data_IF_055272681455
#
_entry.id   IF_055272681455
#
_cell.length_a   1.000
_cell.length_b   1.000
_cell.length_c   1.000
_cell.angle_alpha   90.00
_cell.angle_beta   90.00
_cell.angle_gamma   90.00
#
_symmetry.space_group_name_H-M   'P 1'
#
loop_
_entity.id
_entity.type
_entity.pdbx_description
1 polymer ?
#
# COMPACT_ATOMS: atom_id res chain seq x y z
N UNK A 1 -24.70 16.97 9.96
CA UNK A 1 -23.93 16.25 9.29
C UNK A 1 -23.56 14.88 8.78
N UNK A 2 -23.22 14.12 7.29
CA UNK A 2 -23.38 13.04 6.94
C UNK A 2 -22.00 12.35 7.65
N UNK A 3 -21.96 11.50 7.84
CA UNK A 3 -20.61 10.33 8.45
C UNK A 3 -20.45 9.90 7.83
N UNK A 4 -19.30 9.49 6.55
CA UNK A 4 -18.82 8.38 5.69
C UNK A 4 -18.27 7.22 6.27
N UNK A 5 -18.97 6.60 6.21
CA UNK A 5 -18.30 4.90 6.95
C UNK A 5 -17.19 4.71 5.71
N UNK A 6 -16.36 4.24 6.02
CA UNK A 6 -14.90 3.56 5.63
C UNK A 6 -15.11 1.80 6.03
N UNK A 7 -15.69 1.26 4.77
CA UNK A 7 -15.59 0.08 4.67
C UNK A 7 -14.25 -0.50 4.12
N UNK A 8 -14.03 -1.47 4.79
CA UNK A 8 -12.92 -2.42 4.42
C UNK A 8 -13.36 -3.66 4.15
N UNK A 9 -12.95 -4.00 2.88
CA UNK A 9 -13.32 -5.41 1.97
C UNK A 9 -12.54 -6.44 1.57
N UNK A 10 -12.07 -7.54 1.80
CA UNK A 10 -11.15 -8.59 0.93
C UNK A 10 -10.99 -8.26 -0.53
N UNK A 11 -10.37 -8.16 -1.35
CA UNK A 11 -10.14 -8.56 -2.89
C UNK A 11 -9.56 -9.74 -3.08
N UNK A 12 -9.90 -9.79 -4.40
CA UNK A 12 -8.93 -11.09 -4.98
C UNK A 12 -8.66 -10.52 -6.32
N UNK A 13 -8.03 -11.40 -7.69
CA UNK A 13 -7.53 -11.33 -9.17
C UNK A 13 -8.92 -10.62 -9.47
N UNK A 14 -9.58 -11.04 -9.48
CA UNK A 14 -10.95 -9.88 -10.11
C UNK A 14 -10.88 -8.56 -10.08
N UNK A 15 -10.82 -8.14 -8.66
CA UNK A 15 -10.28 -6.72 -8.33
C UNK A 15 -9.35 -5.93 -9.18
N UNK A 16 -8.64 -6.45 -10.04
CA UNK A 16 -7.64 -6.05 -10.63
C UNK A 16 -7.55 -4.36 -11.67
N UNK A 17 -8.85 -4.38 -12.07
CA UNK A 17 -9.37 -3.37 -12.74
C UNK A 17 -9.57 -2.13 -11.93
N UNK A 18 -9.67 -2.58 -10.72
CA UNK A 18 -10.18 -1.65 -9.30
C UNK A 18 -9.06 -1.03 -9.06
N UNK A 19 -8.14 -1.52 -8.89
CA UNK A 19 -6.54 -1.98 -8.00
C UNK A 19 -6.00 -1.07 -9.42
N UNK A 20 -5.77 -0.97 -10.74
CA UNK A 20 -5.43 -0.41 -11.63
C UNK A 20 -5.90 1.01 -11.31
N UNK A 21 -7.28 1.35 -11.60
CA UNK A 21 -7.67 2.84 -11.37
C UNK A 21 -6.97 3.49 -10.46
N UNK A 22 -7.01 3.12 -9.22
CA UNK A 22 -6.75 3.47 -7.95
C UNK A 22 -5.61 3.71 -8.13
N UNK A 23 -4.25 3.00 -8.68
CA UNK A 23 -2.82 3.34 -8.56
C UNK A 23 -2.60 4.17 -9.51
N UNK A 24 -3.07 4.35 -10.73
CA UNK A 24 -3.66 5.23 -11.80
C UNK A 24 -3.47 6.59 -11.26
N UNK A 25 -4.19 6.74 -10.36
CA UNK A 25 -5.37 8.12 -9.72
C UNK A 25 -3.86 8.30 -8.60
N UNK A 26 -3.40 7.83 -7.69
CA UNK A 26 -2.77 7.60 -6.75
C UNK A 26 -1.34 8.48 -7.09
N UNK A 27 -0.93 7.40 -7.95
CA UNK A 27 0.55 7.67 -7.98
C UNK A 27 1.07 8.50 -9.68
N UNK A 28 1.32 8.90 -9.25
CA UNK A 28 2.66 10.26 -10.38
C UNK A 28 3.33 8.96 -11.16
N UNK A 29 2.95 9.29 -12.54
CA UNK A 29 4.12 8.81 -13.41
C UNK A 29 5.91 9.34 -13.07
N UNK A 30 5.75 10.56 -12.84
CA UNK A 30 7.12 11.01 -12.52
C UNK A 30 7.89 10.27 -11.25
N UNK A 31 7.41 9.61 -10.59
CA UNK A 31 8.14 8.69 -9.16
C UNK A 31 8.65 7.23 -9.57
N UNK A 32 7.63 6.58 -10.64
CA UNK A 32 8.07 5.52 -11.20
C UNK A 32 7.59 4.37 -10.00
N UNK A 33 6.97 4.56 -9.27
CA UNK A 33 6.35 3.87 -7.82
C UNK A 33 4.88 2.98 -8.29
N UNK A 34 4.40 2.98 -9.10
CA UNK A 34 3.41 2.28 -10.03
C UNK A 34 3.89 1.14 -10.67
N UNK A 35 2.65 0.24 -10.25
CA UNK A 35 2.78 -1.25 -11.38
C UNK A 35 2.29 -1.06 -12.41
N UNK A 36 2.25 -2.03 -13.37
CA UNK A 36 1.50 -2.32 -14.76
C UNK A 36 0.57 -3.24 -14.16
N UNK A 37 -1.03 -2.79 -15.03
CA UNK A 37 -1.93 -3.93 -14.57
C UNK A 37 -1.33 -5.31 -14.43
N UNK A 38 -0.66 -5.94 -15.57
CA UNK A 38 -0.47 -7.23 -15.37
C UNK A 38 0.84 -7.50 -14.07
N UNK A 39 1.69 -6.59 -14.08
CA UNK A 39 2.40 -6.46 -12.47
C UNK A 39 1.62 -7.16 -11.41
N UNK A 40 0.56 -6.38 -11.31
CA UNK A 40 -0.77 -6.42 -10.20
C UNK A 40 -1.21 -7.60 -10.48
N UNK A 41 -1.73 -8.14 -11.95
CA UNK A 41 -2.43 -9.57 -11.87
C UNK A 41 -1.60 -10.61 -11.11
N UNK A 42 -0.36 -10.53 -11.85
CA UNK A 42 0.58 -11.87 -11.56
C UNK A 42 0.68 -11.92 -9.94
N UNK A 43 1.23 -11.24 -9.15
CA UNK A 43 1.61 -10.46 -7.41
C UNK A 43 -0.16 -11.18 -7.02
N UNK A 44 -1.32 -10.71 -7.73
CA UNK A 44 -2.43 -11.00 -6.71
C UNK A 44 -2.82 -12.49 -6.86
N UNK A 45 -2.57 -13.38 -7.67
CA UNK A 45 -2.29 -14.75 -8.32
C UNK A 45 -1.48 -15.79 -7.27
N UNK A 46 -0.33 -14.81 -6.54
CA UNK A 46 0.60 -15.41 -5.45
C UNK A 46 0.13 -15.89 -4.44
N UNK A 47 0.86 -16.96 -3.83
CA UNK A 47 0.45 -17.71 -2.60
C UNK A 47 0.73 -16.43 -1.62
N UNK A 48 0.14 -16.27 -0.27
CA UNK A 48 0.45 -15.22 0.67
C UNK A 48 0.20 -14.00 0.42
N UNK A 49 -0.36 -13.48 -0.70
CA UNK A 49 -1.16 -11.99 -0.89
C UNK A 49 -2.46 -11.91 -0.78
N UNK A 50 -2.67 -10.57 -0.13
CA UNK A 50 -3.78 -10.42 0.64
C UNK A 50 -4.25 -8.88 0.28
N UNK A 51 -5.49 -8.43 -0.65
CA UNK A 51 -5.36 -7.26 -0.66
C UNK A 51 -6.81 -7.02 0.11
N UNK A 52 -6.75 -5.63 0.49
CA UNK A 52 -7.92 -5.22 0.92
C UNK A 52 -8.23 -3.81 0.19
N UNK A 53 -9.46 -3.73 0.14
CA UNK A 53 -10.14 -2.70 -0.53
C UNK A 53 -10.87 -2.04 0.22
N UNK A 54 -10.72 -0.33 0.51
CA UNK A 54 -11.60 0.43 1.17
C UNK A 54 -12.16 1.07 0.36
N UNK A 55 -13.45 1.31 0.53
CA UNK A 55 -15.01 2.10 0.04
C UNK A 55 -15.22 2.91 0.89
N UNK A 56 -15.46 3.74 0.43
CA UNK A 56 -16.84 5.30 1.02
C UNK A 56 -18.05 5.08 0.20
N UNK A 57 -19.19 5.07 0.54
CA UNK A 57 -20.16 4.99 0.18
C UNK A 57 -20.10 4.52 -1.16
N UNK A 58 -19.75 2.96 -1.15
CA UNK A 58 -19.59 1.95 -2.06
C UNK A 58 -18.60 2.63 -3.31
N UNK A 59 -17.77 3.24 -3.13
CA UNK A 59 -16.85 3.73 -3.94
C UNK A 59 -15.59 3.46 -3.65
N UNK A 60 -14.57 2.87 -4.46
CA UNK A 60 -13.59 2.36 -3.79
C UNK A 60 -12.65 3.50 -3.77
N UNK A 61 -12.15 4.16 -2.97
CA UNK A 61 -11.01 5.17 -2.44
C UNK A 61 -9.24 4.97 -2.22
N UNK A 62 -9.43 3.29 -2.34
CA UNK A 62 -8.04 2.76 -1.70
C UNK A 62 -7.53 1.29 -1.28
N UNK A 63 -6.58 1.17 -1.16
CA UNK A 63 -6.34 -0.30 -1.07
C UNK A 63 -4.84 -0.69 -0.72
N UNK A 64 -4.59 -1.64 -0.04
CA UNK A 64 -3.32 -2.03 0.39
C UNK A 64 -3.41 -3.85 -0.40
N UNK A 65 -2.25 -4.60 -0.40
CA UNK A 65 -1.90 -5.44 -0.82
C UNK A 65 -0.54 -5.63 -0.25
N UNK A 66 -0.60 -7.08 0.49
CA UNK A 66 0.60 -7.72 1.60
C UNK A 66 0.69 -8.89 0.64
N UNK A 67 2.19 -9.68 1.31
CA UNK A 67 2.63 -10.39 1.11
C UNK A 67 3.16 -10.94 2.08
N UNK A 68 2.68 -11.93 2.65
CA UNK A 68 3.27 -13.08 3.72
C UNK A 68 3.82 -13.96 3.26
N UNK A 69 5.21 -14.63 4.15
CA UNK A 69 6.41 -15.38 3.29
C UNK A 69 6.59 -16.06 5.35
N UNK A 70 5.91 -16.87 5.92
CA UNK A 70 6.29 -17.82 6.78
C UNK A 70 5.83 -16.84 8.06
N UNK A 71 6.79 -16.07 9.19
CA UNK A 71 6.55 -15.19 9.93
C UNK A 71 6.81 -13.62 9.83
N UNK A 72 7.01 -13.26 8.19
CA UNK A 72 7.18 -12.12 8.03
C UNK A 72 6.38 -11.81 6.65
N UNK A 73 5.69 -10.51 6.81
CA UNK A 73 5.39 -9.61 5.70
C UNK A 73 5.58 -8.40 5.43
N UNK A 74 5.41 -8.19 3.74
CA UNK A 74 5.19 -6.81 3.06
C UNK A 74 4.58 -6.05 2.76
N UNK A 75 4.46 -4.74 3.42
CA UNK A 75 3.54 -4.05 2.31
C UNK A 75 4.13 -3.53 1.01
N UNK A 76 3.45 -4.26 -0.07
CA UNK A 76 3.79 -4.06 -1.42
C UNK A 76 3.47 -2.52 -1.95
N UNK A 77 2.04 -2.65 -1.53
CA UNK A 77 1.49 -0.84 -2.19
C UNK A 77 0.66 -0.83 -1.33
N UNK A 78 0.22 0.61 -1.15
CA UNK A 78 -0.65 1.15 -0.27
C UNK A 78 -1.20 2.29 -1.30
N UNK A 79 -2.15 2.56 -1.24
CA UNK A 79 -2.64 3.49 -2.37
C UNK A 79 -3.90 3.97 -1.85
N UNK A 80 -4.32 5.64 -2.22
CA UNK A 80 -5.50 6.64 -1.67
C UNK A 80 -5.84 7.34 -2.95
N UNK A 81 -6.81 7.27 -3.44
CA UNK A 81 -7.36 7.96 -4.98
C UNK A 81 -7.40 9.71 -3.76
N UNK A 82 -6.59 10.12 -4.60
CA UNK A 82 -6.52 11.68 -4.16
C UNK A 82 -7.96 12.38 -4.05
N UNK A 83 -9.24 11.95 -4.40
CA UNK A 83 -10.63 12.30 -3.90
C UNK A 83 -10.56 11.73 -3.21
N UNK A 84 -10.38 10.38 -2.42
CA UNK A 84 -10.65 10.52 -0.85
C UNK A 84 -9.63 10.81 -0.20
N UNK A 85 -8.96 11.87 -0.19
CA UNK A 85 -7.04 12.31 1.06
C UNK A 85 -7.95 12.78 2.10
N UNK A 86 -7.10 13.07 3.37
CA UNK A 86 -7.48 13.21 4.30
C UNK A 86 -8.98 13.31 5.20
N UNK A 87 -8.86 11.52 4.80
CA UNK A 87 -10.24 11.23 5.31
C UNK A 87 -10.40 10.06 6.33
N UNK A 88 -8.72 9.94 6.35
CA UNK A 88 -8.14 8.50 7.29
C UNK A 88 -8.30 7.24 6.10
N UNK A 89 -8.63 6.67 5.20
CA UNK A 89 -8.57 5.88 4.45
C UNK A 89 -6.84 4.64 4.59
N UNK A 90 -6.03 5.79 4.88
CA UNK A 90 -4.49 5.25 3.93
C UNK A 90 -4.36 4.50 6.13
N UNK A 91 -4.62 5.55 7.07
CA UNK A 91 -4.66 4.69 8.39
C UNK A 91 -5.62 3.99 8.58
N UNK A 92 -6.76 4.00 8.12
CA UNK A 92 -7.26 2.53 8.13
C UNK A 92 -7.21 1.56 7.57
N UNK A 93 -6.42 1.42 6.51
CA UNK A 93 -5.67 0.22 5.68
C UNK A 93 -4.86 -0.02 6.53
N UNK A 94 -3.75 0.40 6.87
CA UNK A 94 -3.04 0.44 7.05
C UNK A 94 -3.15 -0.23 8.79
N UNK A 95 -3.60 0.15 9.10
CA UNK A 95 -4.44 -0.59 10.69
C UNK A 95 -4.55 -2.15 10.80
N UNK A 96 -5.51 -1.71 9.64
CA UNK A 96 -6.14 -3.14 9.11
C UNK A 96 -5.25 -3.92 8.38
N UNK A 97 -3.72 -4.12 8.30
CA UNK A 97 -2.78 -4.61 7.69
C UNK A 97 -2.02 -5.02 9.07
N UNK A 98 -1.81 -3.97 9.87
CA UNK A 98 -1.41 -4.54 11.06
C UNK A 98 -2.08 -5.63 11.60
N UNK A 99 -3.26 -5.37 11.96
CA UNK A 99 -3.91 -5.89 13.07
C UNK A 99 -4.21 -6.92 12.11
N UNK A 100 -4.22 -7.68 10.74
CA UNK A 100 -4.40 -8.66 10.65
C UNK A 100 -2.69 -9.36 10.38
N UNK A 101 -2.17 -8.75 9.93
CA UNK A 101 -0.51 -9.42 10.60
C UNK A 101 -0.34 -9.98 12.07
N UNK A 102 -0.81 -9.50 12.71
CA UNK A 102 -1.06 -10.04 14.23
C UNK A 102 -1.49 -11.08 14.57
N UNK A 103 -2.65 -10.91 13.74
CA UNK A 103 -3.66 -12.24 13.81
C UNK A 103 -3.04 -13.90 13.31
N UNK A 104 -2.32 -13.84 12.50
CA UNK A 104 -1.66 -14.16 11.44
C UNK A 104 -0.23 -14.74 11.81
N UNK A 105 0.14 -14.34 12.94
CA UNK A 105 1.37 -14.81 13.19
C UNK A 105 2.79 -14.16 13.19
N UNK A 106 2.37 -13.19 12.37
CA UNK A 106 3.70 -12.15 11.70
C UNK A 106 4.76 -11.49 12.77
N UNK A 107 5.66 -11.63 12.67
CA UNK A 107 6.85 -11.05 13.65
C UNK A 107 7.20 -9.48 13.29
N UNK A 108 7.10 -9.67 11.63
CA UNK A 108 7.72 -8.48 11.51
C UNK A 108 7.20 -8.00 10.05
N UNK A 109 6.34 -6.49 9.86
CA UNK A 109 5.70 -6.00 8.55
C UNK A 109 6.69 -5.08 7.87
N UNK A 110 7.35 -5.76 6.76
CA UNK A 110 8.49 -4.24 6.14
C UNK A 110 7.90 -3.59 4.59
N UNK A 111 8.36 -2.68 4.53
CA UNK A 111 7.75 -2.14 3.03
C UNK A 111 8.79 -1.03 2.89
N UNK A 112 8.92 -0.79 1.40
CA UNK A 112 9.97 0.30 0.82
C UNK A 112 8.93 1.28 0.50
N UNK A 113 9.57 2.73 0.21
CA UNK A 113 9.05 4.38 -0.33
C UNK A 113 10.03 4.56 -0.52
N UNK A 114 9.09 5.68 -1.67
CA UNK A 114 10.32 6.24 -1.93
C UNK A 114 10.49 7.91 -0.72
N UNK A 115 11.83 7.78 -1.09
CA UNK A 115 12.62 8.85 -0.17
C UNK A 115 12.01 9.94 -0.28
N UNK A 116 11.29 11.12 0.70
CA UNK A 116 10.32 12.25 0.40
C UNK A 116 9.09 11.93 0.29
N UNK A 117 8.18 10.90 0.09
CA UNK A 117 6.91 10.51 -0.25
C UNK A 117 6.41 10.78 1.36
N UNK A 118 5.26 11.50 0.93
CA UNK A 118 4.28 12.28 1.81
C UNK A 118 3.97 10.59 3.00
N UNK A 119 3.90 10.17 2.10
CA UNK A 119 3.45 8.49 2.69
C UNK A 119 3.98 7.94 4.27
N UNK A 120 5.25 8.43 4.02
CA UNK A 120 6.22 8.64 5.45
C UNK A 120 5.50 8.76 6.76
N UNK A 121 5.09 9.86 6.74
CA UNK A 121 4.39 10.61 8.36
C UNK A 121 3.35 9.35 8.69
N UNK A 122 2.71 8.60 8.03
CA UNK A 122 1.48 7.56 7.81
C UNK A 122 2.51 6.68 8.91
N UNK A 123 3.12 6.21 7.87
CA UNK A 123 3.98 4.91 8.44
C UNK A 123 4.81 5.04 10.21
N UNK A 124 5.46 6.49 9.73
CA UNK A 124 6.34 6.61 10.99
C UNK A 124 5.23 6.69 12.70
N UNK A 125 3.75 7.61 11.83
CA UNK A 125 2.64 7.01 13.24
C UNK A 125 2.26 6.04 13.79
N UNK A 126 2.58 5.55 12.69
CA UNK A 126 1.81 3.93 12.98
C UNK A 126 3.03 2.64 13.31
N UNK A 127 4.17 3.39 13.53
CA UNK A 127 5.39 2.53 14.26
C UNK A 127 6.44 2.09 13.47
N UNK A 128 6.40 2.33 12.38
CA UNK A 128 7.61 1.99 11.50
C UNK A 128 8.78 2.98 11.67
N UNK A 129 9.83 2.15 11.69
CA UNK A 129 11.12 2.65 11.62
C UNK A 129 11.98 2.46 10.93
N UNK A 130 12.94 3.63 9.87
CA UNK A 130 13.72 3.17 9.15
C UNK A 130 14.62 2.43 9.31
N UNK A 131 15.40 1.36 8.20
CA UNK A 131 16.23 0.55 8.44
C UNK A 131 17.19 -0.04 6.90
N UNK A 132 16.46 0.81 6.07
CA UNK A 132 17.53 0.77 5.36
C UNK A 132 17.23 1.95 4.03
N UNK A 133 18.34 1.87 2.97
CA UNK A 133 17.81 2.56 1.82
C UNK A 133 18.50 1.99 0.64
N UNK A 134 18.03 2.66 -0.29
CA UNK A 134 18.05 1.88 -1.95
C UNK A 134 18.44 2.75 -2.54
N UNK A 135 19.46 3.19 -3.33
CA UNK A 135 19.95 4.92 -4.20
C UNK A 135 19.00 4.38 -5.09
N UNK A 136 18.50 5.44 -5.99
CA UNK A 136 18.30 5.10 -7.11
C UNK A 136 17.03 3.95 -7.63
N UNK A 137 16.44 3.33 -6.87
CA UNK A 137 15.64 2.68 -6.67
C UNK A 137 14.13 2.64 -7.96
N UNK A 138 13.81 3.56 -7.47
CA UNK A 138 12.75 4.59 -8.34
C UNK A 138 13.04 5.04 -10.24
N UNK A 139 12.70 4.74 -10.81
CA UNK A 139 12.91 5.53 -11.98
C UNK A 139 11.78 6.15 -12.41
N UNK A 140 11.28 7.00 -12.86
CA UNK A 140 10.42 8.00 -13.23
C UNK A 140 10.28 7.67 -14.68
N UNK A 141 9.38 8.55 -15.27
CA UNK A 141 9.09 8.57 -16.85
C UNK A 141 9.70 9.47 -17.59
N UNK A 142 10.48 9.88 -16.96
CA UNK A 142 11.62 10.92 -17.32
C UNK A 142 12.63 10.80 -17.37
N UNK A 143 12.87 9.68 -17.06
CA UNK A 143 14.44 8.55 -16.35
C UNK A 143 15.03 9.33 -15.24
N UNK A 144 14.40 10.04 -14.52
CA UNK A 144 14.87 10.52 -13.28
C UNK A 144 14.89 9.52 -11.93
N UNK A 145 15.74 9.10 -11.28
CA UNK A 145 15.96 8.64 -10.00
C UNK A 145 15.34 8.98 -9.01
N UNK A 146 14.72 7.71 -7.91
CA UNK A 146 14.58 8.25 -6.53
C UNK A 146 15.17 7.07 -5.92
N UNK A 147 15.51 7.54 -4.39
CA UNK A 147 16.01 6.19 -3.70
C UNK A 147 14.68 6.03 -3.14
N UNK A 148 14.74 5.11 -2.40
CA UNK A 148 13.74 4.09 -1.40
C UNK A 148 14.22 3.89 0.03
N UNK A 149 13.64 4.45 0.75
CA UNK A 149 13.65 3.71 1.85
C UNK A 149 12.87 2.59 2.33
N UNK A 150 13.60 1.61 3.17
CA UNK A 150 13.15 0.48 3.75
C UNK A 150 12.69 0.75 5.37
N UNK A 151 11.33 0.45 5.39
CA UNK A 151 10.64 1.01 7.26
C UNK A 151 10.00 -0.83 7.62
N UNK A 152 10.54 -1.30 8.62
CA UNK A 152 10.22 -1.81 9.42
C UNK A 152 9.44 -1.66 10.66
N UNK A 153 8.33 -2.69 10.77
CA UNK A 153 7.30 -2.55 12.28
C UNK A 153 7.07 -3.88 13.11
N UNK A 154 7.80 -4.38 14.22
CA UNK A 154 7.34 -5.46 14.43
C UNK A 154 6.51 -5.34 15.18
N UNK A 155 5.30 -6.44 15.38
CA UNK A 155 3.91 -6.46 15.03
C UNK A 155 3.47 -7.98 16.32
#
# INVERSE_FOLDING_TARGET
>A
MATHQILLRTGDPRDVGTVDALMTAAFDPRYGEAWTRNQCLGVLAMPGVRLTLALVDDRPAGFAMVRSVMDEAELLLLAVDPAFRRRGIGTALLRAVIAEAQMSGIADLHLEVRANNPAVALYTEQGFAKVGERRGYYRGRGGEAFDAHTYRRAV
#
